data_IF_693039476299
#
_entry.id   IF_693039476299
#
_cell.length_a   1.000
_cell.length_b   1.000
_cell.length_c   1.000
_cell.angle_alpha   90.00
_cell.angle_beta   90.00
_cell.angle_gamma   90.00
#
_symmetry.space_group_name_H-M   'P 1'
#
loop_
_entity.id
_entity.type
_entity.pdbx_description
1 polymer ?
#
# COMPACT_ATOMS: atom_id res chain seq x y z
N UNK A 1 24.35 10.67 19.47
CA UNK A 1 23.11 11.16 18.60
C UNK A 1 22.13 10.37 19.85
N UNK A 2 20.86 10.95 19.82
CA UNK A 2 20.31 10.05 20.87
C UNK A 2 19.00 9.67 19.47
N UNK A 3 18.58 8.21 20.26
CA UNK A 3 17.60 7.66 18.98
C UNK A 3 16.91 8.07 18.08
N UNK A 4 15.93 8.93 19.05
CA UNK A 4 14.85 10.48 18.38
C UNK A 4 15.88 10.75 16.96
N UNK A 5 16.85 11.72 17.38
CA UNK A 5 17.80 12.20 15.99
C UNK A 5 17.71 11.44 14.94
N UNK A 6 18.55 10.13 15.25
CA UNK A 6 18.62 8.85 14.07
C UNK A 6 17.60 8.81 13.56
N UNK A 7 16.55 8.37 14.18
CA UNK A 7 15.12 7.78 13.30
C UNK A 7 14.51 9.16 12.32
N UNK A 8 14.28 10.81 13.08
CA UNK A 8 13.95 11.73 12.11
C UNK A 8 15.16 11.58 11.02
N UNK A 9 16.61 11.77 11.23
CA UNK A 9 17.17 12.21 10.01
C UNK A 9 16.85 10.64 8.95
N UNK A 10 16.79 9.40 9.36
CA UNK A 10 16.55 8.91 7.88
C UNK A 10 15.32 7.70 8.24
N UNK A 11 14.39 8.76 8.67
CA UNK A 11 13.03 8.97 8.12
C UNK A 11 12.45 7.91 7.45
N UNK A 12 13.19 8.20 6.36
CA UNK A 12 12.57 7.94 4.52
C UNK A 12 13.03 6.78 4.16
N UNK A 13 14.23 5.96 4.72
CA UNK A 13 15.28 5.12 4.42
C UNK A 13 15.24 4.03 5.63
N UNK A 14 13.86 4.68 6.79
CA UNK A 14 13.48 3.46 7.79
C UNK A 14 12.82 2.79 7.60
N UNK A 15 11.19 4.01 7.14
CA UNK A 15 10.31 3.52 6.28
C UNK A 15 10.70 2.80 5.68
N UNK A 16 11.07 2.44 4.28
CA UNK A 16 11.16 1.52 2.86
C UNK A 16 11.80 0.29 3.83
N UNK A 17 12.80 0.53 4.29
CA UNK A 17 13.48 -1.14 5.22
C UNK A 17 12.10 -1.79 5.82
N UNK A 18 11.35 -0.77 6.87
CA UNK A 18 10.71 -1.94 7.77
C UNK A 18 9.10 -2.31 6.24
N UNK A 19 8.86 -1.36 5.40
CA UNK A 19 7.55 -2.16 4.27
C UNK A 19 8.30 -3.18 3.92
N UNK A 20 9.75 -3.18 3.01
CA UNK A 20 10.15 -4.34 2.94
C UNK A 20 10.22 -5.36 3.79
N UNK A 21 10.78 -5.50 4.67
CA UNK A 21 10.87 -6.45 6.15
C UNK A 21 9.39 -6.66 6.10
N UNK A 22 8.52 -5.90 7.14
CA UNK A 22 7.48 -6.69 6.96
C UNK A 22 6.44 -7.27 5.78
N UNK A 23 6.20 -6.60 4.76
CA UNK A 23 5.76 -7.05 3.82
C UNK A 23 6.16 -8.81 3.00
N UNK A 24 7.54 -8.51 2.62
CA UNK A 24 8.22 -9.26 2.49
C UNK A 24 8.33 -10.80 3.94
N UNK A 25 8.50 -10.51 5.01
CA UNK A 25 8.32 -11.60 5.75
C UNK A 25 7.51 -11.77 6.20
N UNK A 26 5.80 -10.84 6.10
CA UNK A 26 4.42 -12.14 6.23
C UNK A 26 4.79 -12.53 4.79
N UNK A 27 4.63 -12.09 3.97
CA UNK A 27 4.84 -13.17 2.52
C UNK A 27 5.71 -14.56 3.00
N UNK A 28 6.52 -14.74 3.41
CA UNK A 28 7.61 -15.59 3.23
C UNK A 28 7.32 -16.67 4.47
N UNK A 29 6.50 -16.06 5.40
CA UNK A 29 5.95 -16.69 6.57
C UNK A 29 4.44 -17.35 6.10
N UNK A 30 3.88 -17.09 5.33
CA UNK A 30 2.18 -17.64 4.35
C UNK A 30 2.93 -18.48 3.75
N UNK A 31 4.03 -18.11 2.34
CA UNK A 31 3.97 -19.28 1.28
C UNK A 31 4.83 -20.15 1.66
N UNK A 32 5.88 -19.81 2.53
CA UNK A 32 7.15 -20.43 3.14
C UNK A 32 7.76 -21.11 1.56
N UNK A 33 9.00 -21.88 1.88
CA UNK A 33 10.03 -22.48 0.50
C UNK A 33 9.30 -22.38 -0.53
N UNK A 34 7.82 -22.89 -0.90
CA UNK A 34 7.79 -23.27 -1.45
C UNK A 34 6.51 -22.38 -2.51
N UNK A 35 6.91 -21.25 -2.11
CA UNK A 35 5.75 -19.53 -2.80
C UNK A 35 4.40 -20.44 -3.23
N UNK A 36 3.95 -19.36 -4.53
CA UNK A 36 2.60 -19.46 -4.69
C UNK A 36 2.45 -21.13 -4.82
N UNK A 37 1.68 -21.74 -4.56
CA UNK A 37 1.02 -23.24 -5.62
C UNK A 37 0.86 -22.92 -7.16
N UNK A 38 1.15 -23.82 -7.45
CA UNK A 38 1.06 -23.54 -8.86
C UNK A 38 -0.36 -24.45 -9.20
N UNK A 39 -0.73 -25.17 -8.17
CA UNK A 39 -2.69 -25.37 -8.80
C UNK A 39 -3.78 -24.12 -8.17
N UNK A 40 -4.73 -23.89 -9.16
CA UNK A 40 -5.33 -22.86 -9.57
C UNK A 40 -6.02 -22.88 -7.86
N UNK A 41 -6.75 -23.83 -7.70
CA UNK A 41 -7.73 -23.75 -6.82
C UNK A 41 -6.77 -23.30 -5.10
N UNK A 42 -5.98 -24.01 -4.79
CA UNK A 42 -4.84 -23.63 -4.04
C UNK A 42 -4.63 -22.16 -4.07
N UNK A 43 -4.22 -21.93 -5.45
CA UNK A 43 -4.06 -20.19 -5.80
C UNK A 43 -5.24 -19.44 -5.21
N UNK A 44 -6.06 -19.25 -5.66
CA UNK A 44 -7.79 -18.72 -5.34
C UNK A 44 -7.88 -18.86 -3.81
N UNK A 45 -7.44 -19.46 -3.09
CA UNK A 45 -7.64 -19.08 -1.64
C UNK A 45 -6.77 -18.76 -0.90
N UNK A 46 -5.79 -18.53 -1.66
CA UNK A 46 -4.49 -17.60 -0.66
C UNK A 46 -4.10 -16.78 -1.05
N UNK A 47 -4.29 -16.38 -2.62
CA UNK A 47 -3.99 -14.77 -3.12
C UNK A 47 -4.50 -13.93 -1.97
N UNK A 48 -5.51 -13.99 -1.68
CA UNK A 48 -6.34 -12.37 -1.04
C UNK A 48 -5.76 -12.33 0.15
N UNK A 49 -5.15 -13.46 0.88
CA UNK A 49 -4.03 -13.87 2.02
C UNK A 49 -2.63 -12.72 1.75
N UNK A 50 -2.48 -13.38 0.66
CA UNK A 50 -0.88 -12.27 -0.33
C UNK A 50 -1.31 -10.95 -0.52
N UNK A 51 -2.29 -10.58 -1.11
CA UNK A 51 -2.65 -9.32 -1.11
C UNK A 51 -2.57 -8.23 0.02
N UNK A 52 -3.31 -9.12 0.98
CA UNK A 52 -3.29 -8.20 2.28
C UNK A 52 -2.10 -8.37 2.95
N UNK A 53 -1.21 -9.99 3.06
CA UNK A 53 0.28 -9.31 3.21
C UNK A 53 1.20 -8.26 2.66
N UNK A 54 0.70 -8.40 0.99
CA UNK A 54 2.05 -6.70 0.42
C UNK A 54 1.25 -5.51 0.89
N UNK A 55 -0.03 -5.35 1.48
CA UNK A 55 -0.26 -4.16 1.77
C UNK A 55 -0.27 -3.73 3.29
N UNK A 56 0.05 -4.80 4.05
CA UNK A 56 0.39 -4.65 5.68
C UNK A 56 1.84 -3.56 5.38
N UNK A 57 2.83 -4.25 4.67
CA UNK A 57 4.20 -3.38 4.83
C UNK A 57 4.01 -1.61 4.43
N UNK A 58 3.52 -1.12 4.03
CA UNK A 58 3.20 -0.05 3.76
C UNK A 58 2.61 0.75 4.72
N UNK A 59 1.33 -0.13 5.41
CA UNK A 59 0.56 0.89 6.06
C UNK A 59 0.76 0.81 7.42
N UNK A 60 1.67 -0.37 7.77
CA UNK A 60 2.22 -0.54 9.35
C UNK A 60 3.39 0.23 9.35
N UNK A 61 4.49 0.48 8.39
CA UNK A 61 5.06 0.92 8.48
C UNK A 61 5.15 2.68 8.59
N UNK A 62 3.99 3.11 7.69
CA UNK A 62 3.79 4.60 7.58
C UNK A 62 3.40 4.69 9.36
N UNK A 63 2.54 3.75 9.49
CA UNK A 63 1.43 4.16 11.12
C UNK A 63 2.73 4.58 12.24
N UNK A 64 3.78 3.20 12.35
CA UNK A 64 4.66 3.40 13.13
C UNK A 64 5.63 4.16 13.16
N UNK A 65 6.08 4.65 11.35
CA UNK A 65 7.17 5.54 11.35
C UNK A 65 6.22 7.15 11.68
N UNK A 66 4.81 7.28 11.95
CA UNK A 66 3.99 8.14 12.20
C UNK A 66 4.51 8.93 13.43
N UNK A 67 4.20 7.38 13.93
CA UNK A 67 4.01 7.55 15.87
C UNK A 67 5.81 7.94 16.04
N UNK A 68 6.82 7.21 15.89
CA UNK A 68 8.07 7.41 16.04
C UNK A 68 8.59 9.07 16.05
N UNK A 69 8.26 9.68 14.65
CA UNK A 69 8.70 10.81 13.99
C UNK A 69 7.85 11.66 14.86
N UNK A 70 6.69 11.90 14.74
CA UNK A 70 5.69 12.72 15.24
C UNK A 70 4.99 12.71 16.23
N UNK A 71 4.76 11.46 16.97
CA UNK A 71 4.38 11.04 18.46
C UNK A 71 2.74 10.97 17.61
N UNK A 72 2.17 10.74 19.00
CA UNK A 72 0.75 11.17 19.18
C UNK A 72 -0.05 12.56 18.41
N UNK A 73 0.84 13.43 18.73
CA UNK A 73 -0.04 14.41 17.49
C UNK A 73 -0.32 14.25 16.30
N UNK A 74 1.32 13.30 15.20
CA UNK A 74 0.97 13.03 14.13
C UNK A 74 -0.36 11.98 13.83
N UNK A 75 -0.52 11.16 14.61
CA UNK A 75 -1.27 9.84 14.75
C UNK A 75 -2.59 10.41 14.59
N UNK A 76 -3.14 11.46 15.34
CA UNK A 76 -4.41 12.19 15.26
C UNK A 76 -4.64 13.36 14.13
N UNK A 77 -3.70 14.01 13.75
CA UNK A 77 -3.30 14.31 12.75
C UNK A 77 -4.09 13.52 11.27
N UNK A 78 -3.10 12.56 11.38
CA UNK A 78 -3.93 11.32 10.33
C UNK A 78 -5.22 10.97 10.34
N UNK A 79 -5.43 10.75 11.36
CA UNK A 79 -7.27 10.42 11.81
C UNK A 79 -7.79 11.74 11.18
N UNK A 80 -7.60 12.51 11.47
CA UNK A 80 -8.17 14.09 11.55
C UNK A 80 -8.11 13.94 9.49
N UNK A 81 -6.93 13.67 9.02
CA UNK A 81 -7.22 13.70 7.74
C UNK A 81 -8.08 12.82 6.82
N UNK A 82 -8.26 11.72 7.64
CA UNK A 82 -9.14 10.71 6.86
C UNK A 82 -10.58 10.63 7.33
N UNK A 83 -11.43 11.42 8.14
CA UNK A 83 -12.55 12.24 8.36
C UNK A 83 -12.54 12.99 7.90
N UNK A 84 -11.84 14.02 7.34
CA UNK A 84 -11.47 15.44 6.61
C UNK A 84 -12.08 15.63 4.91
N UNK A 85 -13.21 15.35 4.64
CA UNK A 85 -13.34 15.12 3.17
C UNK A 85 -13.72 16.66 2.88
N UNK A 86 -12.80 17.24 1.79
CA UNK A 86 -13.36 18.59 1.22
C UNK A 86 -12.54 18.84 -0.02
N UNK A 87 -13.11 17.02 -0.84
CA UNK A 87 -12.53 17.58 -2.00
C UNK A 87 -13.42 17.83 -2.83
N UNK A 88 -13.06 18.33 -3.83
CA UNK A 88 -14.39 19.21 -5.16
C UNK A 88 -15.16 18.23 -6.30
N UNK A 89 -16.61 17.57 -6.51
CA UNK A 89 -16.79 17.16 -6.93
C UNK A 89 -16.20 16.56 -8.39
N UNK A 90 -15.16 17.55 -8.96
CA UNK A 90 -14.16 17.19 -9.88
C UNK A 90 -13.15 16.39 -9.96
N UNK A 91 -12.68 16.02 -8.53
CA UNK A 91 -11.92 14.69 -8.35
C UNK A 91 -12.40 13.30 -7.90
N UNK A 92 -13.40 13.65 -7.41
CA UNK A 92 -14.58 12.03 -7.83
C UNK A 92 -14.84 11.93 -8.95
N UNK A 93 -15.01 12.36 -9.80
CA UNK A 93 -14.97 12.44 -11.46
C UNK A 93 -14.00 11.94 -11.86
N UNK A 94 -12.47 12.64 -11.68
CA UNK A 94 -11.28 12.37 -11.95
C UNK A 94 -10.90 11.21 -11.44
N UNK A 95 -11.08 10.26 -10.11
CA UNK A 95 -11.07 9.30 -9.21
C UNK A 95 -11.93 8.07 -10.08
N UNK A 96 -12.80 8.15 -10.65
CA UNK A 96 -13.95 7.14 -11.01
C UNK A 96 -13.73 7.05 -11.87
N UNK A 97 -13.77 8.03 -12.96
CA UNK A 97 -13.44 8.38 -14.55
C UNK A 97 -11.38 7.92 -14.99
N UNK A 98 -10.82 7.84 -14.84
CA UNK A 98 -9.39 7.92 -15.22
C UNK A 98 -9.52 6.64 -15.91
N UNK A 99 -10.07 5.29 -14.79
CA UNK A 99 -9.52 3.78 -14.74
C UNK A 99 -10.27 3.63 -16.19
N UNK A 100 -11.87 3.73 -16.21
CA UNK A 100 -12.80 3.06 -17.33
C UNK A 100 -12.38 3.90 -18.73
N UNK A 101 -11.98 5.19 -18.95
CA UNK A 101 -11.75 5.35 -19.99
C UNK A 101 -10.75 5.36 -20.54
N UNK A 102 -9.18 5.03 -19.36
CA UNK A 102 -8.31 4.42 -20.35
C UNK A 102 -8.20 3.25 -20.49
N UNK A 103 -9.05 2.04 -19.61
CA UNK A 103 -9.66 0.88 -20.07
C UNK A 103 -9.98 0.64 -21.41
N UNK A 104 -11.19 1.60 -21.81
CA UNK A 104 -12.07 2.09 -23.01
C UNK A 104 -11.26 2.60 -24.06
N UNK A 105 -10.18 3.28 -23.91
CA UNK A 105 -9.19 3.86 -24.82
C UNK A 105 -8.36 2.83 -25.05
N UNK A 106 -8.27 1.79 -24.36
CA UNK A 106 -6.66 0.96 -24.88
C UNK A 106 -7.73 -0.11 -25.53
N UNK A 107 -8.92 -0.92 -25.65
CA UNK A 107 -10.03 -1.49 -26.16
C UNK A 107 -10.41 -1.19 -27.20
N UNK A 108 -10.37 -0.07 -27.70
CA UNK A 108 -10.62 1.05 -28.48
C UNK A 108 -9.75 0.99 -30.23
N UNK A 109 -8.65 1.45 -29.32
CA UNK A 109 -7.19 1.08 -30.22
C UNK A 109 -7.41 -0.49 -30.41
N UNK A 110 -6.99 -1.07 -29.42
CA UNK A 110 -7.22 -2.79 -30.02
C UNK A 110 -8.36 -3.00 -31.17
N UNK A 111 -9.43 -2.35 -30.96
CA UNK A 111 -10.36 -3.23 -31.91
C UNK A 111 -10.23 -2.55 -33.21
N UNK A 112 -9.57 -1.31 -33.52
CA UNK A 112 -8.99 -1.13 -34.39
C UNK A 112 -7.90 -1.40 -35.45
N UNK A 113 -7.14 -2.07 -34.75
CA UNK A 113 -5.74 -2.56 -35.01
C UNK A 113 -6.03 -4.26 -35.33
N UNK A 114 -7.17 -4.98 -34.50
CA UNK A 114 -7.34 -6.35 -34.97
C UNK A 114 -7.84 -6.94 -36.29
#
# INVERSE_FOLDING_TARGET
MTSKSFIQKYSVLLYFILTVVISWGVMWLMLGPGGLPIDPEQSEAILPFVYMAMLLGPSMAGVLMIGLVQGQGGLRALLARLFKWRVGARWYAVALLTAPLMVLAILLVLSLLS
#
